data_IF_485283209572
#
_entry.id   IF_485283209572
#
_cell.length_a   1.000
_cell.length_b   1.000
_cell.length_c   1.000
_cell.angle_alpha   90.00
_cell.angle_beta   90.00
_cell.angle_gamma   90.00
#
_symmetry.space_group_name_H-M   'P 1'
#
loop_
_entity.id
_entity.type
_entity.pdbx_description
1 polymer ?
#
# COMPACT_ATOMS: atom_id res chain seq x y z
N UNK A 1 46.76 -7.67 -5.41
CA UNK A 1 45.67 -8.02 -5.68
C UNK A 1 44.57 -7.90 -4.89
N UNK A 2 44.19 -6.36 -4.92
CA UNK A 2 42.88 -6.08 -4.32
C UNK A 2 41.98 -5.56 -5.48
N UNK A 3 42.29 -5.25 -6.86
CA UNK A 3 41.20 -4.54 -7.63
C UNK A 3 39.83 -5.24 -7.79
N UNK A 4 39.69 -6.23 -7.75
CA UNK A 4 38.45 -7.22 -7.69
C UNK A 4 37.23 -7.13 -6.39
N UNK A 5 37.95 -6.73 -5.45
CA UNK A 5 37.40 -6.21 -3.87
C UNK A 5 37.00 -5.24 -4.63
N UNK A 6 38.02 -3.93 -5.15
CA UNK A 6 37.72 -2.51 -5.19
C UNK A 6 36.16 -2.71 -5.95
N UNK A 7 36.19 -3.10 -7.36
CA UNK A 7 35.34 -3.99 -7.85
C UNK A 7 34.03 -4.28 -7.25
N UNK A 8 34.13 -5.17 -6.53
CA UNK A 8 32.96 -5.73 -5.55
C UNK A 8 32.47 -5.01 -5.07
N UNK A 9 32.98 -4.11 -3.72
CA UNK A 9 32.62 -2.97 -2.74
C UNK A 9 32.01 -2.27 -3.59
N UNK A 10 32.61 -1.20 -5.43
CA UNK A 10 31.82 -0.35 -5.91
C UNK A 10 30.38 -0.69 -6.79
N UNK A 11 30.14 -2.14 -6.99
CA UNK A 11 28.99 -2.63 -6.98
C UNK A 11 28.33 -3.02 -6.22
N UNK A 12 28.55 -3.50 -4.74
CA UNK A 12 27.69 -3.19 -3.34
C UNK A 12 27.03 -2.40 -3.48
N UNK A 13 27.97 -0.79 -3.68
CA UNK A 13 27.48 0.37 -3.33
C UNK A 13 26.29 0.77 -4.24
N UNK A 14 27.15 0.85 -5.68
CA UNK A 14 25.72 0.97 -6.98
C UNK A 14 24.76 0.28 -6.37
N UNK A 15 24.44 -1.01 -5.78
CA UNK A 15 23.14 -1.63 -5.73
C UNK A 15 22.80 -0.99 -4.62
N UNK A 16 23.41 -0.48 -3.49
CA UNK A 16 22.78 -0.75 -2.11
C UNK A 16 22.25 1.01 -2.33
N UNK A 17 22.64 1.60 -3.18
CA UNK A 17 22.28 2.97 -3.28
C UNK A 17 20.92 3.10 -4.48
N UNK A 18 20.65 1.78 -5.00
CA UNK A 18 19.75 1.80 -6.00
C UNK A 18 18.56 1.20 -5.14
N UNK A 19 18.46 0.52 -4.40
CA UNK A 19 17.41 -0.26 -3.28
C UNK A 19 17.30 0.73 -2.37
N UNK A 20 18.13 1.76 -2.14
CA UNK A 20 17.69 2.95 -0.79
C UNK A 20 16.75 3.86 -1.46
N UNK A 21 17.27 4.52 -3.22
CA UNK A 21 16.39 5.30 -3.54
C UNK A 21 15.02 4.50 -4.17
N UNK A 22 14.66 3.37 -4.51
CA UNK A 22 13.81 2.07 -4.78
C UNK A 22 12.80 2.94 -3.12
N UNK A 23 13.43 1.85 -1.95
CA UNK A 23 12.55 2.17 -0.98
C UNK A 23 12.39 3.80 -0.84
N UNK A 24 12.24 4.13 -0.72
CA UNK A 24 12.06 6.00 -0.82
C UNK A 24 11.06 6.12 -1.66
N UNK A 25 11.06 5.53 -2.59
CA UNK A 25 10.23 5.65 -3.77
C UNK A 25 8.74 5.47 -3.46
N UNK A 26 9.04 4.30 -3.27
CA UNK A 26 7.48 2.97 -2.21
C UNK A 26 6.95 3.94 -1.97
N UNK A 27 7.56 4.94 -0.21
CA UNK A 27 7.16 5.59 0.80
C UNK A 27 6.43 7.01 0.23
N UNK A 28 7.24 7.60 -0.69
CA UNK A 28 6.47 8.41 -1.24
C UNK A 28 5.14 8.41 -2.03
N UNK A 29 4.93 7.21 -2.27
CA UNK A 29 3.75 6.99 -3.40
C UNK A 29 2.58 6.33 -2.54
N UNK A 30 3.15 5.49 -1.80
CA UNK A 30 2.26 4.87 -0.34
C UNK A 30 1.41 5.98 0.56
N UNK A 31 2.59 7.22 0.96
CA UNK A 31 2.03 8.51 1.71
C UNK A 31 1.57 9.53 0.74
N UNK A 32 0.97 8.77 -0.34
CA UNK A 32 -0.03 10.05 -1.78
C UNK A 32 -1.72 10.39 -1.06
N UNK A 33 -1.71 11.08 -0.84
CA UNK A 33 -2.71 11.37 -0.71
C UNK A 33 -4.00 11.54 -1.55
N UNK A 34 -3.44 11.70 -2.58
CA UNK A 34 -3.97 12.04 -3.89
C UNK A 34 -3.61 11.21 -5.48
N UNK A 35 -4.18 10.79 -6.38
CA UNK A 35 -3.92 9.93 -7.48
C UNK A 35 -3.19 11.57 -8.32
N UNK A 36 -3.64 12.51 -8.13
CA UNK A 36 -2.66 14.17 -8.62
C UNK A 36 -1.51 14.12 -8.16
N UNK A 37 -0.88 13.42 -6.68
CA UNK A 37 0.49 13.58 -6.41
C UNK A 37 1.63 12.23 -7.48
N UNK A 38 0.35 10.70 -7.35
CA UNK A 38 0.91 10.11 -8.00
C UNK A 38 1.05 10.33 -9.47
N UNK A 39 0.24 11.39 -9.85
CA UNK A 39 0.94 12.03 -11.53
C UNK A 39 1.81 12.52 -11.90
N UNK A 40 2.48 12.91 -10.41
CA UNK A 40 3.86 13.98 -10.81
C UNK A 40 5.05 13.10 -11.01
N UNK A 41 4.92 11.60 -10.38
CA UNK A 41 6.09 10.93 -10.72
C UNK A 41 6.23 10.39 -12.30
N UNK A 42 7.55 10.13 -12.53
CA UNK A 42 7.78 9.54 -13.66
C UNK A 42 7.13 8.65 -14.11
N UNK A 43 7.50 8.12 -15.43
CA UNK A 43 6.28 6.77 -15.93
C UNK A 43 7.71 5.45 -15.33
N UNK A 44 8.96 5.96 -15.71
CA UNK A 44 10.01 5.11 -14.88
C UNK A 44 9.49 4.54 -13.40
N UNK A 45 9.61 5.98 -12.44
CA UNK A 45 9.12 5.22 -11.36
C UNK A 45 7.91 4.46 -10.90
N UNK A 46 7.08 4.80 -11.37
CA UNK A 46 5.65 4.40 -12.09
C UNK A 46 6.21 2.70 -12.14
N UNK A 47 6.51 2.52 -13.32
CA UNK A 47 6.67 0.90 -13.14
C UNK A 47 7.79 0.48 -12.13
N UNK A 48 8.65 1.29 -11.84
CA UNK A 48 9.30 0.58 -10.98
C UNK A 48 8.49 0.22 -9.61
N UNK A 49 7.70 1.01 -9.13
CA UNK A 49 6.59 0.54 -8.28
C UNK A 49 5.50 -0.70 -8.28
N UNK A 50 4.68 -0.29 -9.75
CA UNK A 50 4.27 -1.59 -10.23
C UNK A 50 5.06 -2.65 -10.39
N UNK A 51 6.12 -2.77 -10.47
CA UNK A 51 6.93 -4.08 -10.30
C UNK A 51 7.53 -4.95 -9.22
N UNK A 52 8.07 -3.42 -8.24
CA UNK A 52 7.65 -3.86 -6.47
C UNK A 52 6.47 -4.58 -5.91
N UNK A 53 4.94 -3.73 -5.92
CA UNK A 53 4.06 -3.95 -5.38
C UNK A 53 3.22 -5.36 -6.60
N UNK A 54 3.97 -5.85 -7.82
CA UNK A 54 3.65 -7.06 -8.77
C UNK A 54 2.78 -6.63 -9.21
N UNK A 55 2.13 -5.81 -9.81
CA UNK A 55 1.04 -5.11 -10.34
C UNK A 55 1.33 -5.54 -11.98
N UNK A 56 0.17 -6.09 -12.57
CA UNK A 56 0.87 -6.18 -14.29
C UNK A 56 -0.11 -4.68 -14.58
N UNK A 57 0.52 -3.79 -15.04
CA UNK A 57 0.33 -2.84 -15.81
C UNK A 57 1.21 -2.67 -16.86
N UNK A 58 0.31 -1.90 -18.47
CA UNK A 58 0.80 -1.52 -19.73
C UNK A 58 1.49 -0.54 -19.44
N UNK A 59 2.42 0.09 -20.52
CA UNK A 59 3.08 0.49 -21.49
C UNK A 59 2.65 2.27 -20.67
N UNK A 60 1.51 2.26 -20.69
CA UNK A 60 1.03 3.62 -20.47
C UNK A 60 0.74 4.13 -19.45
N UNK A 61 1.24 6.01 -19.52
CA UNK A 61 1.25 6.83 -18.04
C UNK A 61 0.58 6.23 -17.36
N UNK A 62 -0.93 6.70 -17.40
CA UNK A 62 -1.64 7.40 -16.92
C UNK A 62 -2.88 5.92 -16.79
N UNK A 63 -2.00 4.28 -17.15
CA UNK A 63 -2.73 2.74 -16.61
C UNK A 63 -2.36 2.80 -15.29
N UNK A 64 -0.72 3.08 -15.35
CA UNK A 64 0.12 3.06 -14.59
C UNK A 64 -0.29 3.67 -13.21
N UNK A 65 -0.36 4.95 -13.33
CA UNK A 65 -1.16 6.22 -12.33
C UNK A 65 -2.70 5.67 -11.84
N UNK A 66 -3.40 5.03 -12.87
CA UNK A 66 -4.87 4.39 -12.04
C UNK A 66 -4.21 2.99 -11.11
N UNK A 67 -3.39 2.46 -11.68
CA UNK A 67 -2.96 1.29 -10.75
C UNK A 67 -2.07 1.26 -9.58
N UNK A 68 -1.33 2.39 -9.70
CA UNK A 68 -0.37 2.42 -8.49
C UNK A 68 -1.38 3.24 -7.37
N UNK A 69 -2.42 4.31 -8.01
CA UNK A 69 -3.20 4.65 -7.66
C UNK A 69 -4.40 3.74 -6.55
N UNK A 70 -5.06 2.89 -7.12
CA UNK A 70 -5.94 1.71 -6.50
C UNK A 70 -5.20 0.79 -6.18
N UNK A 71 -3.59 0.54 -6.24
CA UNK A 71 -3.69 -0.45 -4.96
C UNK A 71 -3.17 0.29 -3.20
N UNK A 72 -3.12 1.43 -3.96
CA UNK A 72 -2.38 2.45 -2.55
C UNK A 72 -4.06 2.56 -1.55
N UNK A 73 -5.23 2.47 -2.52
CA UNK A 73 -6.26 2.76 -2.08
C UNK A 73 -6.96 1.58 -1.21
N UNK A 74 -6.74 0.34 -2.47
CA UNK A 74 -6.92 -0.90 -1.29
C UNK A 74 -6.25 -1.51 -0.19
N UNK A 75 -4.74 -0.76 0.16
CA UNK A 75 -4.06 -0.98 1.13
C UNK A 75 -4.72 -0.05 2.12
N UNK A 76 -5.16 0.85 1.94
CA UNK A 76 -5.71 1.76 3.40
C UNK A 76 -7.31 1.30 3.50
N UNK A 77 -7.72 0.62 2.26
CA UNK A 77 -9.46 -0.04 2.70
C UNK A 77 -9.43 -1.25 3.71
N UNK A 78 -8.13 -1.58 3.54
CA UNK A 78 -8.22 -2.88 4.61
C UNK A 78 -7.97 -2.64 6.27
N UNK A 79 -7.49 -1.29 6.53
CA UNK A 79 -7.41 -0.90 8.15
C UNK A 79 -9.29 -0.37 8.15
N UNK A 80 -10.27 -0.19 7.44
CA UNK A 80 -11.22 -0.43 7.94
C UNK A 80 -12.37 -1.44 7.91
N UNK A 81 -12.05 -2.59 7.89
CA UNK A 81 -12.78 -3.81 8.26
C UNK A 81 -12.44 -4.45 9.25
N UNK A 82 -12.57 -4.00 10.44
CA UNK A 82 -12.37 -4.51 11.25
C UNK A 82 -13.16 -3.39 12.43
N UNK A 83 -15.07 -3.46 12.93
CA UNK A 83 -15.88 -3.20 13.71
C UNK A 83 -17.24 -2.97 13.07
N UNK A 84 -17.32 -4.09 12.86
CA UNK A 84 -19.26 -4.44 13.39
C UNK A 84 -19.57 -5.50 12.85
N UNK A 85 -18.85 -6.25 14.18
CA UNK A 85 -19.92 -7.68 14.37
C UNK A 85 -21.24 -6.53 15.09
N UNK A 86 -22.23 -6.99 14.03
CA UNK A 86 -23.89 -6.64 14.76
C UNK A 86 -24.84 -7.20 15.29
N UNK A 87 -24.22 -8.11 16.35
CA UNK A 87 -24.94 -9.13 17.41
C UNK A 87 -25.96 -8.29 17.66
N UNK A 88 -26.82 -8.59 16.79
CA UNK A 88 -28.43 -8.19 17.27
C UNK A 88 -28.68 -9.84 17.40
N UNK A 89 -28.89 -9.25 19.69
CA UNK A 89 -29.15 -10.15 20.23
C UNK A 89 -30.43 -9.58 21.24
N UNK A 90 -31.40 -9.78 20.59
CA UNK A 90 -33.07 -9.35 21.54
C UNK A 90 -33.24 -10.76 22.10
N UNK A 91 -33.14 -10.17 23.66
CA UNK A 91 -34.67 -10.79 24.35
C UNK A 91 -35.34 -9.30 25.14
N UNK A 92 -36.07 -9.30 25.34
CA UNK A 92 -37.03 -8.74 25.90
C UNK A 92 -37.67 -9.62 26.68
N UNK A 93 -37.05 -9.49 28.23
CA UNK A 93 -37.61 -10.39 29.41
C UNK A 93 -37.95 -8.76 30.29
N UNK A 94 -39.49 -8.32 30.03
CA UNK A 94 -40.43 -7.63 30.84
C UNK A 94 -40.75 -8.68 31.93
N UNK A 95 -40.64 -8.85 32.91
CA UNK A 95 -40.91 -9.11 33.98
C UNK A 95 -41.70 -8.41 34.79
N UNK A 96 -43.03 -8.45 34.46
CA UNK A 96 -44.07 -7.91 35.21
C UNK A 96 -44.72 -8.59 35.83
N UNK A 97 -44.62 -8.82 37.36
CA UNK A 97 -45.76 -9.75 38.25
C UNK A 97 -46.40 -8.73 38.87
N UNK A 98 -47.49 -8.64 38.69
CA UNK A 98 -49.38 -7.51 39.29
C UNK A 98 -50.29 -8.72 39.52
N UNK A 99 -50.02 -9.27 40.88
CA UNK A 99 -51.40 -9.70 41.88
C UNK A 99 -52.36 -10.53 41.31
N UNK A 100 -52.86 -11.61 41.91
CA UNK A 100 -54.38 -11.94 42.09
C UNK A 100 -54.29 -13.02 43.08
N UNK A 101 -55.23 -12.40 44.54
CA UNK A 101 -55.74 -13.26 45.37
C UNK A 101 -55.65 -13.76 46.42
#
# INVERSE_FOLDING_TARGET
MNKEIDYIIAKLNKLKKRVFDKKGLVSKIEEADSKADIKKFTKAELVDYCSYAKIKTGDVKDKLVNAVWKHVEDMYEWESVSETDSDSGSSDDSDSDSDSD
#
